data_IF_357846373152
#
_entry.id   IF_357846373152
#
_cell.length_a   1.000
_cell.length_b   1.000
_cell.length_c   1.000
_cell.angle_alpha   90.00
_cell.angle_beta   90.00
_cell.angle_gamma   90.00
#
_symmetry.space_group_name_H-M   'P 1'
#
loop_
_entity.id
_entity.type
_entity.pdbx_description
1 polymer ?
#
# COMPACT_ATOMS: atom_id res chain seq x y z
N UNK A 1 -5.55 -58.49 1.22
CA UNK A 1 -5.37 -57.38 -0.10
C UNK A 1 -5.30 -56.55 0.58
N UNK A 2 -3.82 -55.85 0.85
CA UNK A 2 -3.17 -54.34 1.21
C UNK A 2 -3.65 -53.72 -0.19
N UNK A 3 -4.17 -52.19 0.47
CA UNK A 3 -3.99 -50.90 -0.28
C UNK A 3 -3.96 -49.75 0.99
N UNK A 4 -3.04 -49.74 1.63
CA UNK A 4 -3.21 -48.62 2.30
C UNK A 4 -2.90 -47.42 1.49
N UNK A 5 -3.92 -46.42 1.60
CA UNK A 5 -3.28 -44.44 0.79
C UNK A 5 -3.01 -43.97 1.53
N UNK A 6 -1.95 -44.12 1.64
CA UNK A 6 -1.01 -43.05 2.41
C UNK A 6 -0.58 -42.19 0.80
N UNK A 7 -1.37 -41.05 1.18
CA UNK A 7 -1.13 -39.86 0.01
C UNK A 7 0.04 -39.08 1.10
N UNK A 8 0.70 -37.91 0.48
CA UNK A 8 1.95 -37.27 1.53
C UNK A 8 1.38 -36.30 1.99
N UNK A 9 1.41 -36.99 3.45
CA UNK A 9 1.17 -35.91 4.54
C UNK A 9 1.89 -34.76 4.34
N UNK A 10 1.70 -33.54 3.88
CA UNK A 10 2.55 -32.25 3.31
C UNK A 10 2.78 -31.97 4.89
N UNK A 11 4.33 -31.67 5.40
CA UNK A 11 4.37 -31.47 6.63
C UNK A 11 3.88 -29.43 6.96
N UNK A 12 3.03 -29.84 7.72
CA UNK A 12 3.34 -27.77 7.53
C UNK A 12 1.94 -27.36 6.84
N UNK A 13 0.99 -28.07 6.79
CA UNK A 13 -0.10 -27.66 6.45
C UNK A 13 -0.65 -27.08 7.55
N UNK A 14 -0.94 -27.58 9.09
CA UNK A 14 -1.57 -26.86 10.02
C UNK A 14 -0.06 -25.19 10.13
N UNK A 15 0.66 -25.20 9.88
CA UNK A 15 1.71 -24.11 10.22
C UNK A 15 1.86 -23.24 9.10
N UNK A 16 1.28 -23.63 7.71
CA UNK A 16 0.49 -22.63 6.50
C UNK A 16 -0.84 -22.15 6.87
N UNK A 17 -1.37 -23.09 7.67
CA UNK A 17 -2.75 -22.27 8.39
C UNK A 17 -2.72 -21.52 9.27
N UNK A 18 -1.87 -22.04 9.73
CA UNK A 18 -1.65 -20.71 11.23
C UNK A 18 -0.90 -19.75 10.49
N UNK A 19 -0.16 -19.57 9.68
CA UNK A 19 0.58 -18.18 9.19
C UNK A 19 -0.47 -17.69 8.39
N UNK A 20 -1.42 -18.06 7.55
CA UNK A 20 -2.43 -17.80 7.32
C UNK A 20 -4.00 -17.11 8.58
N UNK A 21 -4.04 -17.45 9.30
CA UNK A 21 -4.61 -17.34 10.45
C UNK A 21 -4.43 -15.97 11.26
N UNK A 22 -3.00 -16.43 11.75
CA UNK A 22 -2.17 -15.32 12.18
C UNK A 22 -2.11 -13.89 11.78
N UNK A 23 -2.43 -13.91 10.19
CA UNK A 23 -2.70 -12.64 9.84
C UNK A 23 -4.01 -11.63 9.95
N UNK A 24 -4.92 -12.75 10.95
CA UNK A 24 -6.26 -11.69 10.73
C UNK A 24 -6.31 -11.25 12.78
N UNK A 25 -5.06 -10.49 13.01
CA UNK A 25 -5.58 -10.13 14.59
C UNK A 25 -4.93 -8.71 14.27
N UNK A 26 -6.01 -8.02 14.55
CA UNK A 26 -6.46 -6.46 14.53
C UNK A 26 -5.95 -5.86 13.47
N UNK A 27 -7.11 -6.52 12.10
CA UNK A 27 -6.81 -6.11 10.38
C UNK A 27 -7.20 -4.76 10.35
N UNK A 28 -7.47 -3.41 11.08
CA UNK A 28 -7.72 -2.07 10.81
C UNK A 28 -6.73 -1.46 10.30
N UNK A 29 -8.08 -0.46 9.12
CA UNK A 29 -6.76 0.53 8.50
C UNK A 29 -5.83 1.43 9.64
N UNK A 30 -4.52 1.16 9.88
CA UNK A 30 -3.92 1.92 11.00
C UNK A 30 -4.22 3.72 11.17
N UNK A 31 -2.94 3.69 9.80
CA UNK A 31 -3.29 5.07 8.88
C UNK A 31 -3.69 4.85 7.77
N UNK A 32 -4.82 6.34 7.40
CA UNK A 32 -5.20 6.59 6.21
C UNK A 32 -4.57 7.84 5.30
N UNK A 33 -4.39 8.34 4.15
CA UNK A 33 -3.69 9.72 3.83
C UNK A 33 -5.23 10.33 2.72
N UNK A 34 -5.72 11.07 2.92
CA UNK A 34 -6.52 11.39 2.31
C UNK A 34 -6.51 12.72 1.53
N UNK A 35 -6.26 12.39 -0.39
CA UNK A 35 -5.93 13.63 -1.18
C UNK A 35 -7.05 14.32 -1.64
N UNK A 36 -7.66 15.36 -1.54
CA UNK A 36 -8.63 16.18 -1.84
C UNK A 36 -8.12 16.62 -3.52
N UNK A 37 -9.24 16.89 -4.09
CA UNK A 37 -8.75 17.59 -5.27
C UNK A 37 -8.10 18.82 -5.45
N UNK A 38 -8.13 19.33 -6.57
CA UNK A 38 -7.25 20.84 -6.39
C UNK A 38 -6.47 21.25 -8.13
N UNK A 39 -6.21 20.44 -8.77
CA UNK A 39 -5.98 20.77 -10.16
C UNK A 39 -4.30 20.32 -10.03
N UNK A 40 -3.62 21.88 -10.41
CA UNK A 40 -2.22 21.92 -10.35
C UNK A 40 -1.96 22.40 -8.75
N UNK A 41 -2.80 22.12 -7.92
CA UNK A 41 -2.47 22.10 -6.36
C UNK A 41 -1.94 20.84 -6.01
N UNK A 42 -2.16 19.78 -6.93
CA UNK A 42 -2.05 18.92 -6.80
C UNK A 42 0.15 18.16 -6.76
N UNK A 43 0.17 19.25 -7.46
CA UNK A 43 1.77 19.25 -7.42
C UNK A 43 2.33 19.42 -5.39
N UNK A 44 1.25 20.45 -4.92
CA UNK A 44 1.86 21.01 -3.30
C UNK A 44 1.69 19.62 -2.69
N UNK A 45 0.65 18.52 -2.87
CA UNK A 45 0.38 17.40 -2.39
C UNK A 45 1.60 16.27 -2.39
N UNK A 46 2.57 16.50 -3.32
CA UNK A 46 3.44 16.12 -3.43
C UNK A 46 4.69 16.08 -2.05
N UNK A 47 4.72 17.48 -1.64
CA UNK A 47 5.69 18.07 -0.79
C UNK A 47 5.06 17.97 -0.09
N UNK A 48 3.97 17.53 0.58
CA UNK A 48 3.15 16.93 2.05
C UNK A 48 3.12 15.73 1.95
N UNK A 49 3.23 14.83 1.06
CA UNK A 49 3.67 13.23 0.85
C UNK A 49 4.65 13.08 1.27
N UNK A 50 5.90 13.66 1.02
CA UNK A 50 7.07 13.50 0.94
C UNK A 50 7.10 13.70 2.52
N UNK A 51 7.14 14.69 3.33
CA UNK A 51 7.14 15.17 4.54
C UNK A 51 6.62 13.65 5.65
N UNK A 52 5.36 13.56 4.93
CA UNK A 52 4.77 12.38 5.76
C UNK A 52 5.52 11.18 5.75
N UNK A 53 5.51 10.65 4.83
CA UNK A 53 7.28 9.57 4.65
C UNK A 53 8.33 9.45 5.26
N UNK A 54 8.64 10.56 5.60
CA UNK A 54 9.78 11.24 6.25
C UNK A 54 10.10 11.33 7.52
N UNK A 55 8.82 11.82 7.99
CA UNK A 55 8.06 11.67 9.11
C UNK A 55 8.05 10.00 10.03
N UNK A 56 7.84 8.99 9.31
CA UNK A 56 7.58 7.65 9.77
C UNK A 56 5.83 7.35 9.12
N UNK A 57 5.47 7.90 8.90
CA UNK A 57 4.10 7.56 8.60
C UNK A 57 4.06 6.86 7.53
N UNK A 58 3.33 5.62 7.30
CA UNK A 58 2.94 4.31 6.72
C UNK A 58 1.74 4.27 5.89
N UNK A 59 1.34 4.60 5.20
CA UNK A 59 -0.15 4.50 4.98
C UNK A 59 -0.46 3.46 4.45
N UNK A 60 -1.56 2.29 5.37
CA UNK A 60 -2.19 1.41 4.98
C UNK A 60 -3.31 1.60 3.79
N UNK A 61 -3.69 2.98 3.63
CA UNK A 61 -4.55 2.97 3.29
C UNK A 61 -4.56 4.68 2.59
N UNK A 62 -4.99 5.03 1.23
CA UNK A 62 -4.68 6.34 0.49
C UNK A 62 -5.83 6.38 -0.67
N UNK A 63 -6.90 7.41 0.32
CA UNK A 63 -7.74 7.34 -0.96
C UNK A 63 -7.82 9.45 -1.46
N UNK A 64 -8.58 8.94 -2.57
CA UNK A 64 -7.84 10.92 -3.50
C UNK A 64 -9.44 10.77 -4.13
N UNK A 65 -9.28 11.97 -4.51
CA UNK A 65 -10.13 12.53 -5.60
C UNK A 65 -9.70 13.29 -6.71
N UNK A 66 -10.24 13.36 -7.98
CA UNK A 66 -9.74 14.45 -8.96
C UNK A 66 -7.92 14.27 -9.10
N UNK A 67 -7.40 15.11 -9.52
CA UNK A 67 -5.75 15.34 -8.79
C UNK A 67 -5.32 14.56 -7.91
N UNK A 68 -6.29 14.18 -6.65
CA UNK A 68 -6.21 13.70 -5.67
C UNK A 68 -5.99 12.60 -5.49
N UNK A 69 -6.70 11.75 -6.62
CA UNK A 69 -7.26 10.41 -7.01
C UNK A 69 -5.57 9.54 -8.13
N UNK A 70 -4.95 10.55 -8.37
CA UNK A 70 -3.95 10.51 -9.34
C UNK A 70 -2.85 10.29 -8.47
N UNK A 71 -2.65 11.18 -8.00
CA UNK A 71 -1.67 11.07 -7.12
C UNK A 71 -1.99 9.90 -5.46
N UNK A 72 -3.25 9.66 -5.01
CA UNK A 72 -3.44 8.33 -4.50
C UNK A 72 -3.08 7.17 -5.51
N UNK A 73 -3.39 7.02 -6.27
CA UNK A 73 -3.19 6.26 -7.34
C UNK A 73 -2.19 5.70 -7.10
N UNK A 74 -1.55 6.72 -7.55
CA UNK A 74 0.44 6.18 -7.96
C UNK A 74 1.20 5.99 -7.00
N UNK A 75 0.75 6.33 -5.80
CA UNK A 75 1.36 6.19 -4.41
C UNK A 75 0.79 4.84 -3.48
N UNK A 76 -0.21 4.32 -3.99
CA UNK A 76 -0.63 3.32 -3.20
C UNK A 76 -0.07 1.68 -4.00
N UNK A 77 0.85 2.07 -5.09
CA UNK A 77 1.71 0.93 -5.72
C UNK A 77 2.58 0.66 -4.59
N UNK A 78 3.47 1.59 -4.00
CA UNK A 78 4.20 1.68 -3.24
C UNK A 78 4.62 2.95 -2.72
N UNK A 79 4.07 2.48 -1.47
CA UNK A 79 3.96 4.30 -0.51
C UNK A 79 5.42 4.44 0.38
N UNK A 80 6.84 4.83 -0.68
CA UNK A 80 7.89 5.08 -0.23
C UNK A 80 7.98 6.32 -0.84
N UNK A 81 9.63 7.13 -0.26
CA UNK A 81 10.02 7.85 -0.29
C UNK A 81 10.53 8.04 -1.70
N UNK A 82 10.59 7.12 -2.48
CA UNK A 82 11.19 6.75 -3.95
C UNK A 82 9.87 7.12 -4.58
N UNK A 83 8.72 6.59 -4.71
CA UNK A 83 7.70 6.68 -5.61
C UNK A 83 7.52 8.32 -5.33
N UNK A 84 7.50 8.99 -4.20
CA UNK A 84 7.19 10.17 -4.40
C UNK A 84 8.23 11.33 -4.84
N UNK A 85 9.27 10.71 -5.21
CA UNK A 85 10.60 11.71 -5.92
C UNK A 85 10.14 11.10 -7.18
N UNK A 86 9.71 9.76 -8.08
CA UNK A 86 8.86 9.76 -9.35
C UNK A 86 7.90 10.48 -9.72
N UNK A 87 6.71 10.54 -8.43
CA UNK A 87 5.65 11.58 -8.44
C UNK A 87 5.78 13.09 -8.59
N UNK A 88 7.10 13.80 -7.69
CA UNK A 88 7.45 14.86 -8.26
C UNK A 88 8.14 14.88 -9.64
N UNK A 89 8.63 14.53 -10.38
CA UNK A 89 9.14 14.15 -11.84
C UNK A 89 8.52 13.96 -13.06
N UNK A 90 7.35 13.55 -12.71
CA UNK A 90 5.78 13.60 -13.57
C UNK A 90 5.39 15.02 -13.25
N UNK A 91 5.27 15.64 -12.21
CA UNK A 91 4.74 16.87 -11.89
C UNK A 91 5.69 18.05 -12.37
N UNK A 92 6.59 17.79 -12.61
CA UNK A 92 7.68 19.18 -12.94
C UNK A 92 7.66 18.75 -14.37
N UNK A 93 6.90 17.98 -15.22
CA UNK A 93 7.20 17.65 -16.76
C UNK A 93 5.24 18.48 -17.20
N UNK A 94 4.73 18.94 -16.72
CA UNK A 94 3.20 19.49 -16.40
C UNK A 94 3.60 20.84 -17.04
N UNK A 95 4.12 21.04 -17.52
CA UNK A 95 4.33 22.65 -17.93
C UNK A 95 4.30 22.71 -19.12
#
# INVERSE_FOLDING_TARGET
MLASGGGPVVPGLHSLLHRRAARTSDSGVREAVVLSGGGSLGAAQVGALRALLESGVRPDLVVGCSVGALNAAFLAIDPTSQRVDELERVWRQLT
#
